data_IF_224565124414
#
_entry.id   IF_224565124414
#
_cell.length_a   1.000
_cell.length_b   1.000
_cell.length_c   1.000
_cell.angle_alpha   90.00
_cell.angle_beta   90.00
_cell.angle_gamma   90.00
#
_symmetry.space_group_name_H-M   'P 1'
#
loop_
_entity.id
_entity.type
_entity.pdbx_description
1 polymer ?
#
# COMPACT_ATOMS: atom_id res chain seq x y z
N UNK A 1 20.91 -55.21 -39.48
CA UNK A 1 20.88 -53.53 -39.36
C UNK A 1 21.55 -53.47 -37.69
N UNK A 2 22.08 -53.39 -37.04
CA UNK A 2 22.78 -53.26 -35.27
C UNK A 2 22.84 -51.69 -35.39
N UNK A 3 22.44 -51.20 -34.42
CA UNK A 3 22.57 -49.96 -34.10
C UNK A 3 23.34 -49.73 -33.05
N UNK A 4 24.61 -49.58 -32.97
CA UNK A 4 25.62 -49.31 -32.42
C UNK A 4 25.43 -48.06 -31.16
N UNK A 5 24.96 -48.28 -29.71
CA UNK A 5 25.05 -47.18 -28.75
C UNK A 5 26.70 -46.90 -28.48
N UNK A 6 26.69 -45.71 -29.27
CA UNK A 6 27.61 -44.97 -28.59
C UNK A 6 27.15 -44.41 -27.00
N UNK A 7 28.52 -44.96 -26.05
CA UNK A 7 28.71 -44.36 -24.42
C UNK A 7 29.77 -43.48 -24.85
N UNK A 8 29.36 -42.05 -24.32
CA UNK A 8 30.00 -40.86 -23.73
C UNK A 8 30.53 -40.66 -22.67
N UNK A 9 31.59 -41.00 -22.08
CA UNK A 9 32.47 -41.07 -21.15
C UNK A 9 32.18 -39.60 -20.20
N UNK A 10 31.89 -39.62 -19.23
CA UNK A 10 31.67 -38.13 -18.33
C UNK A 10 32.80 -38.61 -17.80
N UNK A 11 33.70 -37.49 -18.07
CA UNK A 11 35.05 -37.06 -17.06
C UNK A 11 35.05 -37.05 -15.68
N UNK A 12 35.78 -37.99 -14.61
CA UNK A 12 35.91 -37.82 -13.81
C UNK A 12 36.37 -36.17 -12.97
N UNK A 13 36.66 -35.68 -13.90
CA UNK A 13 36.52 -33.74 -13.91
C UNK A 13 35.70 -33.13 -13.23
N UNK A 14 34.62 -33.11 -13.67
CA UNK A 14 33.30 -32.32 -13.39
C UNK A 14 33.15 -32.58 -12.14
N UNK A 15 33.30 -33.78 -11.38
CA UNK A 15 32.75 -34.06 -9.88
C UNK A 15 34.09 -33.29 -8.95
N UNK A 16 34.47 -32.99 -9.13
CA UNK A 16 36.06 -32.69 -8.16
C UNK A 16 36.05 -30.63 -8.06
N UNK A 17 35.29 -29.92 -9.31
CA UNK A 17 35.33 -28.72 -9.92
C UNK A 17 34.03 -28.71 -8.78
N UNK A 18 33.01 -29.69 -8.72
CA UNK A 18 31.45 -29.41 -7.87
C UNK A 18 31.83 -29.51 -6.29
N UNK A 19 32.76 -29.97 -6.38
CA UNK A 19 32.95 -30.10 -4.73
C UNK A 19 34.19 -28.98 -4.09
N UNK A 20 34.58 -28.60 -4.96
CA UNK A 20 35.97 -27.49 -4.82
C UNK A 20 35.10 -26.17 -4.73
N UNK A 21 34.14 -25.84 -5.26
CA UNK A 21 32.93 -25.01 -5.37
C UNK A 21 31.89 -24.83 -3.97
N UNK A 22 31.67 -26.18 -3.51
CA UNK A 22 30.92 -26.17 -2.06
C UNK A 22 31.70 -26.37 -0.98
N UNK A 23 32.82 -26.74 -1.38
CA UNK A 23 33.54 -26.42 0.22
C UNK A 23 34.15 -24.35 0.19
N UNK A 24 34.21 -24.17 -0.73
CA UNK A 24 34.21 -22.91 -0.91
C UNK A 24 33.45 -21.97 -0.41
N UNK A 25 32.00 -22.21 -0.22
CA UNK A 25 30.66 -21.66 0.64
C UNK A 25 30.64 -21.99 1.64
N UNK A 26 31.11 -23.25 2.51
CA UNK A 26 31.34 -24.11 3.92
C UNK A 26 32.11 -22.86 4.13
N UNK A 27 33.11 -22.03 3.84
CA UNK A 27 34.23 -21.42 4.63
C UNK A 27 33.89 -19.78 4.53
N UNK A 28 32.81 -19.65 4.35
CA UNK A 28 32.61 -17.95 4.27
C UNK A 28 32.24 -18.26 6.10
N UNK A 29 32.64 -16.90 7.20
CA UNK A 29 32.72 -16.63 8.19
C UNK A 29 31.18 -16.82 8.52
N UNK A 30 30.44 -17.35 9.28
CA UNK A 30 29.65 -17.41 9.67
C UNK A 30 29.29 -15.84 10.86
N UNK A 31 30.19 -15.44 11.49
CA UNK A 31 30.56 -14.67 12.43
C UNK A 31 30.26 -13.21 11.72
N UNK A 32 30.48 -12.82 10.78
CA UNK A 32 30.45 -11.53 10.03
C UNK A 32 28.88 -11.43 9.33
N UNK A 33 28.41 -12.72 9.18
CA UNK A 33 27.15 -12.35 8.77
C UNK A 33 26.33 -12.39 10.11
N UNK A 34 26.03 -12.57 11.05
CA UNK A 34 25.35 -12.78 11.71
C UNK A 34 25.81 -11.22 12.98
N UNK A 35 27.08 -10.53 13.08
CA UNK A 35 27.33 -9.62 13.25
C UNK A 35 26.47 -8.70 12.60
N UNK A 36 26.54 -8.76 11.19
CA UNK A 36 25.83 -8.04 10.15
C UNK A 36 24.46 -7.31 9.96
N UNK A 37 23.53 -8.82 10.80
CA UNK A 37 22.44 -8.66 10.97
C UNK A 37 22.01 -8.13 12.34
N UNK A 38 22.77 -8.46 13.04
CA UNK A 38 22.71 -7.67 14.64
C UNK A 38 22.62 -6.17 14.50
N UNK A 39 23.68 -5.56 13.98
CA UNK A 39 24.35 -4.16 13.30
C UNK A 39 23.18 -3.25 12.54
N UNK A 40 22.16 -4.11 11.55
CA UNK A 40 21.14 -3.73 11.13
C UNK A 40 20.30 -3.64 11.54
N UNK A 41 19.64 -4.39 12.91
CA UNK A 41 18.56 -4.16 13.61
C UNK A 41 19.24 -3.14 14.87
N UNK A 42 20.17 -3.20 15.02
CA UNK A 42 20.90 -2.22 15.88
C UNK A 42 20.43 -0.75 15.61
N UNK A 43 20.47 -0.62 14.50
CA UNK A 43 21.03 0.68 13.49
C UNK A 43 19.00 0.85 12.65
N UNK A 44 18.57 0.12 12.96
CA UNK A 44 17.02 0.22 12.42
C UNK A 44 16.46 1.47 12.72
N UNK A 45 16.44 2.25 14.19
CA UNK A 45 15.91 3.44 13.96
C UNK A 45 16.09 4.77 13.28
N UNK A 46 18.02 4.33 13.59
CA UNK A 46 18.75 5.71 13.13
C UNK A 46 18.86 6.07 11.71
N UNK A 47 18.50 4.64 11.16
CA UNK A 47 18.28 4.15 9.50
C UNK A 47 16.50 5.20 9.33
N UNK A 48 15.95 4.68 9.96
CA UNK A 48 14.47 5.01 9.36
C UNK A 48 13.97 6.81 9.82
N UNK A 49 15.07 7.03 11.16
CA UNK A 49 14.87 8.90 11.35
C UNK A 49 15.73 9.23 10.31
N UNK A 50 16.94 9.33 9.85
CA UNK A 50 17.76 9.65 8.70
C UNK A 50 16.52 9.44 7.20
N UNK A 51 16.01 8.78 7.07
CA UNK A 51 15.25 8.45 5.67
C UNK A 51 14.35 9.24 5.73
N UNK A 52 13.40 9.59 6.81
CA UNK A 52 12.35 10.92 7.45
C UNK A 52 12.75 12.32 7.21
N UNK A 53 14.05 12.36 7.73
CA UNK A 53 14.71 13.69 7.33
C UNK A 53 14.72 14.30 6.46
N UNK A 54 15.10 13.68 5.57
CA UNK A 54 15.31 13.76 4.11
C UNK A 54 14.20 14.25 2.81
N UNK A 55 12.96 14.21 3.47
CA UNK A 55 12.04 14.32 2.98
C UNK A 55 10.81 15.02 3.53
N UNK A 56 9.83 15.49 3.29
CA UNK A 56 8.80 16.96 3.57
C UNK A 56 7.65 16.18 4.71
N UNK A 57 7.59 17.05 5.79
CA UNK A 57 7.44 16.66 7.13
C UNK A 57 5.38 16.75 7.16
N UNK A 58 4.88 16.27 5.87
CA UNK A 58 3.63 16.34 5.28
C UNK A 58 2.72 15.46 6.33
N UNK A 59 1.15 15.28 6.20
CA UNK A 59 1.17 14.42 7.25
C UNK A 59 0.50 13.23 6.19
N UNK A 60 0.30 12.41 6.56
CA UNK A 60 -0.59 11.24 5.28
C UNK A 60 -1.75 11.60 5.54
N UNK A 61 -2.69 11.42 4.06
CA UNK A 61 -3.96 11.42 3.67
C UNK A 61 -4.66 10.34 4.34
N UNK A 62 -5.80 10.51 4.19
CA UNK A 62 -7.10 9.71 4.75
C UNK A 62 -6.94 8.25 3.77
N UNK A 63 -6.82 8.93 1.98
CA UNK A 63 -6.89 7.70 0.88
C UNK A 63 -5.65 7.55 0.42
N UNK A 64 -5.40 9.22 -0.23
CA UNK A 64 -4.38 8.72 -1.59
C UNK A 64 -3.15 8.41 -0.28
N UNK A 65 -2.40 7.66 -1.09
CA UNK A 65 -1.27 6.95 -1.02
C UNK A 65 -0.16 7.89 -0.71
N UNK A 66 0.51 8.70 0.77
CA UNK A 66 1.62 9.52 0.49
C UNK A 66 2.57 8.82 -0.05
N UNK A 67 3.25 9.97 -0.90
CA UNK A 67 4.69 9.41 -1.70
C UNK A 67 6.05 9.11 -0.76
N UNK A 68 5.68 9.87 0.65
CA UNK A 68 6.80 9.71 1.69
C UNK A 68 7.07 8.09 2.29
N UNK A 69 7.95 8.07 2.72
CA UNK A 69 8.10 7.18 3.75
C UNK A 69 7.51 7.30 5.50
N UNK A 70 6.91 6.50 5.17
CA UNK A 70 6.38 5.84 6.98
C UNK A 70 6.83 4.84 7.72
N UNK A 71 7.12 5.16 8.94
CA UNK A 71 7.22 3.30 9.61
C UNK A 71 6.41 4.03 11.26
N UNK A 72 5.06 3.19 11.00
CA UNK A 72 3.65 3.37 11.94
C UNK A 72 3.42 2.37 11.44
N UNK A 73 1.97 2.00 12.49
CA UNK A 73 0.99 1.21 12.48
C UNK A 73 -0.14 1.79 12.08
N UNK A 74 -0.99 1.71 10.85
CA UNK A 74 -1.85 2.38 10.70
C UNK A 74 -3.34 1.25 11.50
N UNK A 75 -4.59 2.10 11.55
CA UNK A 75 -5.36 1.55 11.71
C UNK A 75 -6.57 2.16 10.76
N UNK A 76 -7.64 1.43 10.08
CA UNK A 76 -8.01 2.34 8.95
C UNK A 76 -9.90 1.80 9.59
N UNK A 77 -10.96 2.70 9.69
CA UNK A 77 -12.38 2.16 10.19
C UNK A 77 -13.14 2.59 9.22
N UNK A 78 -13.89 1.97 8.07
CA UNK A 78 -14.65 2.29 7.42
C UNK A 78 -16.47 1.81 7.06
N UNK A 79 -17.52 2.93 7.03
CA UNK A 79 -18.36 2.93 7.10
C UNK A 79 -19.16 2.95 5.99
N UNK A 80 -19.52 1.93 4.59
CA UNK A 80 -19.78 2.44 3.74
C UNK A 80 -21.58 2.26 3.36
N UNK A 81 -21.78 3.19 2.84
CA UNK A 81 -23.44 3.30 2.08
C UNK A 81 -23.58 2.62 0.78
N UNK A 82 -24.11 1.49 0.69
CA UNK A 82 -24.02 0.70 -0.46
C UNK A 82 -25.21 1.46 -1.38
N UNK A 83 -25.40 1.13 -2.64
CA UNK A 83 -26.75 1.17 -3.50
C UNK A 83 -27.58 0.68 -2.78
N UNK A 84 -28.99 1.06 -3.05
CA UNK A 84 -30.04 0.10 -2.46
C UNK A 84 -30.60 0.20 -0.65
N UNK A 85 -29.43 0.78 -0.21
CA UNK A 85 -29.93 1.14 1.06
C UNK A 85 -29.33 -0.15 2.06
N UNK A 86 -28.23 -0.86 1.58
CA UNK A 86 -27.38 -1.63 2.13
C UNK A 86 -26.18 -0.89 2.79
N UNK A 87 -26.00 -1.06 3.51
CA UNK A 87 -24.44 -0.92 4.07
C UNK A 87 -22.84 -2.28 3.99
N UNK A 88 -22.09 -1.36 4.13
CA UNK A 88 -20.75 -2.72 5.03
C UNK A 88 -19.83 -1.94 5.71
N UNK A 89 -19.40 -2.13 6.94
CA UNK A 89 -18.57 -1.87 7.96
C UNK A 89 -17.42 -2.33 7.41
N UNK A 90 -16.18 -2.10 7.78
CA UNK A 90 -14.95 -2.71 7.06
C UNK A 90 -13.81 -2.65 8.38
N UNK A 91 -13.63 -3.22 9.19
CA UNK A 91 -12.65 -3.25 10.31
C UNK A 91 -11.19 -3.21 9.65
N UNK A 92 -10.49 -2.68 9.70
CA UNK A 92 -9.16 -2.12 9.55
C UNK A 92 -9.09 -2.76 7.30
N UNK A 93 -8.29 -2.71 6.75
CA UNK A 93 -8.05 -2.48 5.28
C UNK A 93 -7.46 -1.54 4.59
N UNK A 94 -6.64 -0.38 6.06
CA UNK A 94 -5.90 0.23 5.77
C UNK A 94 -4.44 -0.44 5.45
N UNK A 95 -3.67 0.31 5.54
CA UNK A 95 -1.75 0.42 5.10
C UNK A 95 -1.42 -0.87 6.18
N UNK A 96 -1.70 -1.13 7.19
CA UNK A 96 -1.31 -2.17 8.33
C UNK A 96 -0.07 -1.44 8.79
N UNK A 97 1.05 -2.51 8.95
CA UNK A 97 2.52 -2.18 9.85
C UNK A 97 3.06 -1.65 8.13
N UNK A 98 3.81 -0.09 9.00
CA UNK A 98 4.57 0.28 7.55
C UNK A 98 5.77 0.02 8.11
N UNK A 99 7.12 0.15 7.28
CA UNK A 99 8.13 -0.21 7.78
C UNK A 99 9.66 0.60 7.01
N UNK A 100 10.36 0.99 7.24
CA UNK A 100 11.75 2.06 6.84
C UNK A 100 12.96 0.89 6.88
N UNK A 101 12.94 -0.31 5.82
CA UNK A 101 13.87 -1.47 5.76
C UNK A 101 15.38 -0.59 5.32
N UNK A 102 15.48 0.27 4.37
CA UNK A 102 16.30 0.91 4.06
C UNK A 102 16.17 2.37 3.76
N UNK A 103 16.99 3.51 3.77
CA UNK A 103 16.77 4.64 3.52
C UNK A 103 16.41 5.72 2.14
N UNK A 104 15.82 4.52 1.43
CA UNK A 104 14.74 4.81 0.44
C UNK A 104 14.12 3.78 0.03
N UNK A 105 13.45 3.31 0.87
CA UNK A 105 12.09 1.76 0.40
C UNK A 105 11.59 1.73 1.66
N UNK A 106 10.46 1.75 1.65
CA UNK A 106 9.30 1.23 2.67
C UNK A 106 8.81 0.01 2.42
N UNK A 107 8.45 -0.75 2.93
CA UNK A 107 7.72 -2.02 2.97
C UNK A 107 6.10 -2.42 4.02
N UNK A 108 5.08 -1.76 3.70
CA UNK A 108 3.46 -2.36 3.83
C UNK A 108 3.18 -3.44 3.92
N UNK A 109 2.89 -4.20 4.85
CA UNK A 109 2.60 -4.86 5.24
C UNK A 109 0.48 -4.85 5.91
N UNK A 110 -0.38 -4.43 4.66
CA UNK A 110 -1.10 -4.71 4.77
C UNK A 110 -2.23 -6.03 5.88
N UNK A 111 -3.03 -5.34 6.62
CA UNK A 111 -3.98 -6.34 7.26
C UNK A 111 -5.72 -6.61 6.41
N UNK A 112 -5.87 -7.79 6.50
CA UNK A 112 -7.01 -8.15 5.26
C UNK A 112 -8.03 -7.53 6.04
N UNK A 113 -9.20 -6.57 5.50
CA UNK A 113 -9.85 -5.94 6.18
C UNK A 113 -10.76 -7.28 6.37
N UNK A 114 -11.82 -7.30 7.84
CA UNK A 114 -13.07 -8.12 7.98
C UNK A 114 -14.16 -7.15 7.64
N UNK A 115 -14.58 -8.02 6.74
CA UNK A 115 -16.15 -6.49 5.96
C UNK A 115 -17.57 -7.29 6.60
N UNK A 116 -18.26 -6.45 7.35
CA UNK A 116 -19.50 -6.93 7.86
C UNK A 116 -20.68 -6.05 7.21
N UNK A 117 -21.97 -7.31 6.72
CA UNK A 117 -22.06 -6.66 5.67
C UNK A 117 -24.15 -6.70 5.87
N UNK A 118 -24.47 -5.16 5.91
CA UNK A 118 -25.94 -5.03 6.45
C UNK A 118 -26.80 -5.35 5.15
N UNK A 119 -27.63 -5.81 4.68
CA UNK A 119 -28.75 -5.73 4.17
C UNK A 119 -29.79 -5.10 4.85
N UNK A 120 -30.36 -3.79 4.46
CA UNK A 120 -31.64 -3.25 4.98
C UNK A 120 -32.83 -3.72 3.84
N UNK A 121 -33.35 -4.51 4.49
CA UNK A 121 -35.20 -4.64 3.96
C UNK A 121 -35.47 -5.49 2.32
N UNK A 122 -35.21 -6.16 2.47
CA UNK A 122 -36.38 -7.41 1.79
C UNK A 122 -35.53 -8.69 1.40
N UNK A 123 -36.39 -9.18 1.91
CA UNK A 123 -35.77 -10.81 1.70
C UNK A 123 -35.37 -10.66 0.15
N UNK A 124 -35.03 -11.13 -0.03
CA UNK A 124 -34.53 -11.57 -1.69
C UNK A 124 -33.34 -11.16 -2.87
N UNK A 125 -32.66 -9.97 -2.06
CA UNK A 125 -31.62 -9.49 -2.47
C UNK A 125 -30.05 -10.50 -2.33
N UNK A 126 -30.17 -11.55 -2.60
CA UNK A 126 -28.45 -11.96 -2.81
C UNK A 126 -27.82 -10.96 -2.97
N UNK A 127 -27.64 -9.62 -2.20
CA UNK A 127 -26.58 -9.15 -2.48
C UNK A 127 -24.66 -9.46 -2.23
N UNK A 128 -23.88 -9.32 -3.50
CA UNK A 128 -22.47 -9.55 -3.09
C UNK A 128 -21.49 -9.22 -1.85
N UNK A 129 -21.75 -9.60 -0.46
CA UNK A 129 -21.34 -9.49 0.50
C UNK A 129 -22.02 -10.44 1.13
N UNK A 130 -20.69 -11.04 1.67
CA UNK A 130 -20.95 -11.75 3.06
C UNK A 130 -19.80 -11.44 4.22
N UNK A 131 -20.21 -11.52 5.44
CA UNK A 131 -19.49 -11.24 6.69
C UNK A 131 -17.80 -11.97 6.27
N UNK A 132 -17.14 -11.56 5.68
CA UNK A 132 -15.60 -12.35 5.33
C UNK A 132 -14.98 -11.53 5.04
N UNK A 133 -13.07 -12.24 5.82
CA UNK A 133 -12.55 -11.62 4.53
C UNK A 133 -12.30 -11.01 3.49
N UNK A 134 -11.30 -9.92 3.29
CA UNK A 134 -10.69 -9.49 2.11
C UNK A 134 -9.18 -10.39 1.75
N UNK A 135 -8.93 -9.25 0.70
CA UNK A 135 -7.42 -10.30 -0.06
C UNK A 135 -6.61 -9.08 0.93
N UNK A 136 -5.43 -9.99 1.01
CA UNK A 136 -4.27 -9.62 1.60
C UNK A 136 -3.45 -8.46 1.20
N UNK A 137 -2.99 -7.59 1.62
CA UNK A 137 -2.40 -6.46 0.18
C UNK A 137 -0.92 -6.26 0.97
N UNK A 138 0.35 -6.15 0.21
CA UNK A 138 1.62 -5.51 0.36
C UNK A 138 1.88 -4.49 -0.63
N UNK A 139 2.74 -3.46 0.05
CA UNK A 139 3.18 -2.43 -1.13
C UNK A 139 4.27 -2.44 -0.41
N UNK A 140 5.51 -2.06 -1.59
CA UNK A 140 7.17 -1.48 -1.38
C UNK A 140 6.97 0.08 -1.94
N UNK A 141 7.58 0.74 -1.67
CA UNK A 141 7.80 2.24 -2.06
C UNK A 141 9.00 2.34 -2.07
N UNK A 142 9.69 2.97 -3.40
CA UNK A 142 10.90 3.15 -3.46
C UNK A 142 10.96 4.78 -3.84
N UNK A 143 12.05 5.54 -2.85
CA UNK A 143 11.47 7.09 -2.81
C UNK A 143 13.08 7.20 -3.99
N UNK A 144 13.02 7.77 -4.85
CA UNK A 144 13.62 8.38 -6.05
C UNK A 144 14.13 9.21 -6.18
N UNK A 145 13.35 10.60 -5.32
CA UNK A 145 13.85 11.67 -5.07
C UNK A 145 13.33 12.66 -4.47
N UNK A 146 13.56 13.47 -2.89
CA UNK A 146 13.51 13.98 -1.97
C UNK A 146 13.70 14.96 -1.56
N UNK A 147 12.93 16.27 -0.75
CA UNK A 147 14.03 17.60 -0.30
C UNK A 147 12.83 17.45 0.87
N UNK A 148 13.39 18.10 2.10
CA UNK A 148 13.11 18.54 3.06
C UNK A 148 12.40 20.06 3.59
N UNK A 149 11.46 21.00 3.91
CA UNK A 149 10.95 21.92 3.32
C UNK A 149 11.79 23.05 3.49
N UNK A 150 13.22 22.60 3.81
CA UNK A 150 14.36 23.86 3.65
C UNK A 150 14.90 23.66 2.37
N UNK A 151 14.69 22.50 1.80
CA UNK A 151 15.25 22.14 0.56
C UNK A 151 14.94 21.94 -0.35
N UNK A 152 13.43 22.76 -0.25
CA UNK A 152 12.79 22.40 -1.58
C UNK A 152 11.47 21.59 -1.83
N UNK A 153 11.29 21.03 -0.71
CA UNK A 153 9.58 20.79 -0.08
C UNK A 153 8.99 19.52 -0.96
N UNK A 154 9.71 18.44 -1.16
CA UNK A 154 9.24 17.81 -2.82
C UNK A 154 9.58 16.25 -2.69
N UNK A 155 8.55 15.14 -3.44
CA UNK A 155 9.20 14.22 -3.22
C UNK A 155 8.80 13.09 -4.94
N UNK A 156 9.12 12.56 -4.87
CA UNK A 156 8.80 11.57 -6.24
C UNK A 156 9.21 9.92 -6.07
N UNK A 157 8.75 8.92 -5.54
CA UNK A 157 8.39 7.73 -5.38
C UNK A 157 7.79 6.86 -6.66
N UNK A 158 8.13 5.78 -6.46
CA UNK A 158 7.79 4.72 -7.27
C UNK A 158 7.23 3.45 -6.22
N UNK A 159 6.39 3.06 -6.45
CA UNK A 159 5.22 2.04 -5.80
C UNK A 159 5.20 0.70 -6.58
N UNK A 160 5.27 -0.49 -5.56
CA UNK A 160 4.69 -1.71 -6.72
C UNK A 160 3.68 -2.29 -5.63
N UNK A 161 2.40 -2.57 -5.57
CA UNK A 161 1.27 -2.83 -5.05
C UNK A 161 1.25 -4.26 -5.16
N UNK A 162 0.74 -5.27 -4.55
CA UNK A 162 0.45 -6.10 -4.33
C UNK A 162 -0.79 -7.10 -3.79
N UNK A 163 -1.74 -7.94 -4.47
CA UNK A 163 -2.75 -7.97 -3.83
C UNK A 163 -2.67 -9.81 -3.75
N UNK A 164 -2.82 -10.25 -2.67
CA UNK A 164 -2.93 -11.83 -3.23
C UNK A 164 -4.29 -12.32 -2.68
N UNK A 165 -5.46 -13.38 -3.22
CA UNK A 165 -6.54 -13.61 -3.38
C UNK A 165 -6.97 -14.36 -2.23
N UNK A 166 -6.46 -13.89 -1.24
CA UNK A 166 -6.74 -14.90 0.00
C UNK A 166 -7.97 -14.62 1.16
N UNK A 167 -9.14 -13.64 0.20
CA UNK A 167 -10.50 -13.42 0.72
C UNK A 167 -11.34 -14.22 0.33
N UNK A 168 -12.54 -14.18 1.02
CA UNK A 168 -13.55 -15.22 1.20
C UNK A 168 -14.98 -14.63 0.52
N UNK A 169 -15.57 -15.55 -0.12
CA UNK A 169 -17.38 -15.20 -0.16
C UNK A 169 -17.42 -13.90 -0.82
N UNK A 170 -16.65 -13.44 -1.65
CA UNK A 170 -16.89 -12.47 -2.68
C UNK A 170 -16.42 -11.22 -2.04
N UNK A 171 -15.22 -11.52 -1.00
CA UNK A 171 -14.79 -10.40 -0.74
C UNK A 171 -13.21 -10.32 -1.33
N UNK A 172 -12.92 -11.56 -2.05
CA UNK A 172 -11.30 -11.55 -2.91
C UNK A 172 -11.77 -11.52 -4.39
N UNK A 173 -10.90 -10.82 -4.74
CA UNK A 173 -10.84 -10.46 -6.11
C UNK A 173 -10.95 -11.96 -7.09
N UNK A 174 -10.34 -12.85 -6.73
CA UNK A 174 -9.87 -14.40 -7.13
C UNK A 174 -8.52 -14.33 -7.65
N UNK A 175 -8.34 -13.08 -7.65
CA UNK A 175 -7.06 -13.64 -8.49
C UNK A 175 -5.96 -12.37 -8.51
N UNK A 176 -4.31 -12.40 -8.03
CA UNK A 176 -3.65 -11.80 -7.88
C UNK A 176 -3.70 -10.44 -8.66
N UNK A 177 -3.63 -9.23 -7.95
CA UNK A 177 -3.11 -8.29 -8.68
C UNK A 177 -1.86 -7.59 -8.27
N UNK A 178 -0.96 -6.82 -9.31
CA UNK A 178 0.31 -5.63 -9.57
C UNK A 178 -0.28 -4.19 -9.97
N UNK A 179 0.00 -3.58 -8.88
CA UNK A 179 0.05 -1.93 -8.96
C UNK A 179 0.76 -1.39 -9.01
N UNK A 180 1.72 -1.03 -10.46
CA UNK A 180 2.78 0.02 -10.30
C UNK A 180 2.27 1.55 -10.18
N UNK A 181 2.92 2.03 -9.83
CA UNK A 181 2.26 3.31 -9.34
C UNK A 181 3.09 4.60 -9.24
N UNK A 182 3.57 5.46 -9.72
CA UNK A 182 4.20 6.56 -9.80
C UNK A 182 3.43 7.95 -8.98
N UNK A 183 4.62 8.40 -7.68
CA UNK A 183 3.52 9.07 -6.65
C UNK A 183 4.77 10.42 -6.46
N UNK A 184 3.98 11.19 -6.36
CA UNK A 184 4.48 12.81 -6.68
C UNK A 184 4.07 13.71 -5.38
N UNK A 185 4.62 14.62 -4.88
CA UNK A 185 4.24 15.62 -3.69
C UNK A 185 4.87 17.05 -3.83
N UNK A 186 3.98 18.08 -3.88
CA UNK A 186 4.97 19.57 -3.12
C UNK A 186 4.13 20.26 -2.35
N UNK A 187 4.86 20.84 -1.21
CA UNK A 187 4.97 21.45 -0.65
C UNK A 187 4.82 23.24 -0.59
N UNK A 188 4.16 24.10 -0.13
CA UNK A 188 4.76 25.36 -0.42
C UNK A 188 3.96 26.29 0.80
N UNK A 189 5.07 26.61 1.84
CA UNK A 189 4.88 26.80 2.98
C UNK A 189 3.96 25.41 4.26
N UNK A 190 2.80 26.15 4.43
CA UNK A 190 1.82 25.38 4.94
C UNK A 190 0.97 24.18 4.16
N UNK A 191 1.48 24.64 3.08
CA UNK A 191 0.09 24.00 2.00
C UNK A 191 1.02 22.95 1.20
N UNK A 192 0.34 21.68 1.38
CA UNK A 192 0.93 20.09 0.02
C UNK A 192 -0.09 20.12 -0.53
N UNK A 193 0.51 19.19 -1.67
CA UNK A 193 -0.73 17.97 -1.93
C UNK A 193 0.44 17.06 -2.41
N UNK A 194 -0.50 16.10 -2.52
CA UNK A 194 0.52 14.38 -2.72
C UNK A 194 -0.50 14.02 -3.29
N UNK A 195 0.24 13.24 -4.68
CA UNK A 195 -0.59 12.78 -5.76
C UNK A 195 0.03 11.16 -6.12
N UNK A 196 -0.95 10.46 -6.90
CA UNK A 196 -0.26 8.74 -7.03
C UNK A 196 -1.06 8.73 -8.67
N UNK A 197 -0.75 7.63 -9.49
CA UNK A 197 -0.98 7.45 -10.61
C UNK A 197 -0.58 5.83 -11.24
N UNK A 198 -1.38 5.57 -11.04
CA UNK A 198 -1.49 4.00 -10.87
C UNK A 198 -2.11 2.96 -11.90
N UNK A 199 -1.55 1.91 -12.18
CA UNK A 199 -2.28 0.84 -13.29
C UNK A 199 -2.13 -0.39 -12.18
N UNK A 200 -3.39 -1.00 -12.88
CA UNK A 200 -3.54 -2.46 -11.82
C UNK A 200 -3.87 -3.61 -12.88
N UNK A 201 -2.70 -4.52 -12.60
CA UNK A 201 -2.55 -5.67 -13.47
C UNK A 201 -3.14 -7.13 -12.67
N UNK A 202 -4.03 -7.42 -13.69
CA UNK A 202 -4.70 -8.51 -12.54
C UNK A 202 -3.72 -9.90 -13.28
N UNK A 203 -3.57 -11.24 -12.67
CA UNK A 203 -2.61 -12.06 -12.86
C UNK A 203 -3.45 -13.13 -13.77
N UNK A 204 -4.93 -12.89 -13.85
CA UNK A 204 -6.06 -13.22 -14.62
C UNK A 204 -6.92 -12.96 -14.15
N UNK A 205 -8.54 -13.52 -14.87
CA UNK A 205 -9.65 -12.99 -14.69
C UNK A 205 -10.04 -11.42 -15.76
N UNK A 206 -9.43 -11.19 -16.67
CA UNK A 206 -9.20 -9.54 -17.45
C UNK A 206 -10.58 -9.49 -17.66
N UNK A 207 -11.40 -9.97 -18.08
CA UNK A 207 -12.43 -9.92 -18.77
C UNK A 207 -13.80 -9.20 -17.62
N UNK A 208 -13.04 -9.81 -16.88
CA UNK A 208 -14.03 -8.96 -15.30
C UNK A 208 -13.39 -8.47 -15.05
N UNK A 209 -12.34 -8.38 -14.33
CA UNK A 209 -11.15 -7.15 -13.60
C UNK A 209 -10.66 -5.74 -14.63
N UNK A 210 -10.22 -6.23 -15.43
CA UNK A 210 -9.46 -4.91 -16.42
C UNK A 210 -8.40 -4.40 -16.14
N UNK A 211 -8.30 -3.35 -16.33
CA UNK A 211 -6.75 -2.33 -16.01
C UNK A 211 -7.10 -1.16 -15.60
N UNK A 212 -7.75 -1.21 -14.44
CA UNK A 212 -7.94 0.37 -13.70
C UNK A 212 -7.11 1.25 -14.27
N UNK A 213 -7.02 2.24 -14.25
CA UNK A 213 -6.32 3.20 -14.41
C UNK A 213 -6.93 4.50 -12.82
N UNK A 214 -6.36 4.64 -11.49
CA UNK A 214 -6.49 5.47 -10.98
C UNK A 214 -5.28 6.41 -10.58
N UNK A 215 -5.78 7.69 -10.92
CA UNK A 215 -5.27 8.96 -9.99
C UNK A 215 -5.65 9.55 -8.59
N UNK A 216 -5.30 9.79 -7.65
CA UNK A 216 -5.38 10.02 -6.42
C UNK A 216 -4.72 11.66 -6.30
N UNK A 217 -4.86 12.47 -5.70
CA UNK A 217 -4.90 13.67 -5.38
C UNK A 217 -5.19 14.28 -3.87
N UNK A 218 -4.54 14.30 -2.88
CA UNK A 218 -4.88 15.28 -1.62
C UNK A 218 -3.71 16.45 -1.42
N UNK A 219 -5.19 17.36 -0.85
CA UNK A 219 -4.50 18.98 -0.71
C UNK A 219 -4.91 19.11 0.48
N UNK A 220 -3.42 19.66 1.33
CA UNK A 220 -3.58 19.48 2.21
C UNK A 220 -3.29 21.01 3.16
N UNK A 221 -4.00 21.26 4.44
CA UNK A 221 -3.13 22.99 5.19
C UNK A 221 -2.93 22.50 6.17
N UNK A 222 -1.72 23.07 6.60
CA UNK A 222 -1.41 22.56 8.17
C UNK A 222 -1.64 24.08 9.32
N UNK A 223 -2.41 23.69 10.23
CA UNK A 223 -2.62 24.65 11.22
C UNK A 223 -2.23 24.07 12.50
N UNK A 224 -1.48 25.28 12.86
CA UNK A 224 -0.86 24.94 13.94
C UNK A 224 -0.06 23.72 14.31
N UNK A 225 0.69 23.52 13.77
CA UNK A 225 1.51 22.25 13.39
C UNK A 225 0.58 20.41 13.77
N UNK A 226 -0.27 21.08 14.14
CA UNK A 226 -1.20 19.41 14.66
C UNK A 226 -2.54 18.99 13.92
N UNK A 227 -2.79 20.05 13.43
CA UNK A 227 -4.69 20.05 12.56
C UNK A 227 -4.32 20.22 10.58
N UNK A 228 -5.01 19.23 9.99
CA UNK A 228 -4.65 18.90 8.61
C UNK A 228 -5.95 18.63 8.12
N UNK A 229 -6.81 20.10 7.72
CA UNK A 229 -8.28 19.99 6.98
C UNK A 229 -7.06 19.45 5.18
N UNK A 230 -7.98 18.87 4.71
CA UNK A 230 -7.86 18.04 3.86
C UNK A 230 -9.46 18.17 3.22
N UNK A 231 -8.27 18.01 1.23
CA UNK A 231 -9.71 17.62 0.16
C UNK A 231 -8.55 16.36 -0.66
N UNK A 232 -9.06 15.25 -0.55
CA UNK A 232 -8.92 14.56 -2.04
C UNK A 232 -10.01 14.16 -2.77
N UNK A 233 -9.50 14.17 -4.36
CA UNK A 233 -10.04 13.42 -5.44
C UNK A 233 -9.25 12.62 -5.92
N UNK A 234 -10.31 11.35 -5.47
CA UNK A 234 -10.12 9.77 -6.16
C UNK A 234 -10.69 9.41 -7.24
N UNK A 235 -9.99 9.45 -8.27
CA UNK A 235 -10.18 9.37 -9.79
C UNK A 235 -10.24 7.76 -9.91
N UNK A 236 -10.85 6.98 -10.54
CA UNK A 236 -10.58 5.67 -11.09
C UNK A 236 -11.04 5.51 -12.71
N UNK A 237 -10.56 5.53 -13.83
CA UNK A 237 -11.14 4.67 -14.98
C UNK A 237 -11.04 3.23 -15.77
N UNK A 238 -11.82 2.64 -15.94
CA UNK A 238 -11.90 1.43 -16.31
C UNK A 238 -12.27 1.62 -17.72
N UNK A 239 -10.62 0.90 -18.63
CA UNK A 239 -10.46 1.14 -20.15
C UNK A 239 -11.19 -0.32 -20.61
N UNK A 240 -10.72 -1.21 -19.50
CA UNK A 240 -11.75 -2.60 -20.09
C UNK A 240 -12.12 -3.57 -19.11
N UNK A 241 -12.44 -4.54 -19.03
CA UNK A 241 -13.34 -5.30 -17.93
C UNK A 241 -14.82 -5.02 -17.79
N UNK A 242 -15.12 -5.53 -17.06
CA UNK A 242 -16.73 -5.47 -16.74
C UNK A 242 -17.10 -4.20 -16.77
N UNK A 243 -16.32 -3.42 -16.66
CA UNK A 243 -16.60 -1.62 -16.11
C UNK A 243 -16.16 -1.20 -17.08
N UNK A 244 -15.77 -1.55 -18.27
CA UNK A 244 -15.38 -0.56 -19.86
C UNK A 244 -16.00 0.21 -19.81
N UNK A 245 -15.31 1.70 -20.27
CA UNK A 245 -15.73 2.93 -20.40
C UNK A 245 -16.46 3.69 -19.46
N UNK A 246 -16.50 3.02 -18.23
CA UNK A 246 -17.00 3.46 -17.22
C UNK A 246 -15.93 5.22 -16.52
N UNK A 247 -15.98 5.97 -15.57
CA UNK A 247 -15.05 5.88 -14.71
C UNK A 247 -16.00 6.89 -13.25
N UNK A 248 -15.22 6.80 -12.39
CA UNK A 248 -15.37 6.90 -11.10
C UNK A 248 -14.61 7.49 -10.35
N UNK A 249 -15.26 9.05 -9.70
CA UNK A 249 -14.97 10.03 -8.86
C UNK A 249 -15.44 10.19 -7.60
N UNK A 250 -14.46 10.07 -6.34
CA UNK A 250 -14.69 10.41 -5.01
C UNK A 250 -13.94 11.68 -4.97
N UNK A 251 -14.84 12.50 -3.87
CA UNK A 251 -14.53 13.32 -3.20
C UNK A 251 -14.29 13.38 -1.52
N UNK A 252 -12.96 13.23 -0.79
CA UNK A 252 -13.20 13.17 0.45
C UNK A 252 -12.53 14.33 1.09
N UNK A 253 -13.52 15.08 1.57
CA UNK A 253 -13.21 16.61 2.78
C UNK A 253 -13.40 15.74 4.18
N UNK A 254 -11.94 16.00 4.52
CA UNK A 254 -11.49 15.25 5.85
C UNK A 254 -10.25 15.98 6.82
N UNK A 255 -10.26 15.87 7.39
CA UNK A 255 -9.38 16.50 8.68
C UNK A 255 -8.68 15.32 9.78
N UNK A 256 -7.37 15.72 9.59
CA UNK A 256 -6.08 15.25 10.16
C UNK A 256 -5.62 15.92 11.53
N UNK A 257 -5.17 14.96 12.60
CA UNK A 257 -5.00 15.60 14.13
C UNK A 257 -4.18 14.84 14.39
N UNK A 258 -2.99 14.99 14.43
CA UNK A 258 -1.45 14.43 14.75
C UNK A 258 -0.43 15.44 14.48
N UNK A 259 0.57 14.17 15.54
CA UNK A 259 1.70 13.73 15.04
C UNK A 259 1.81 14.26 17.10
N UNK A 260 1.38 13.67 17.61
CA UNK A 260 1.30 13.78 19.31
C UNK A 260 1.89 12.92 19.62
N UNK A 261 2.86 13.12 20.46
CA UNK A 261 4.31 12.55 20.99
C UNK A 261 3.69 11.84 22.30
N UNK A 262 3.73 10.37 22.17
CA UNK A 262 3.14 9.75 23.51
C UNK A 262 4.63 9.05 24.53
N UNK A 263 4.78 8.35 24.18
CA UNK A 263 6.18 7.50 25.13
C UNK A 263 7.16 7.07 24.16
N UNK A 264 8.47 7.71 24.72
CA UNK A 264 9.71 7.21 23.95
C UNK A 264 9.90 7.69 22.33
N UNK A 265 9.44 6.94 21.34
CA UNK A 265 9.13 6.99 20.36
C UNK A 265 7.91 7.03 19.56
N UNK A 266 6.83 6.36 20.28
CA UNK A 266 5.78 6.72 19.81
C UNK A 266 5.00 7.69 19.83
N UNK A 267 4.08 7.76 18.57
CA UNK A 267 3.59 8.92 18.61
C UNK A 267 2.05 8.49 18.31
N UNK A 268 0.90 9.20 18.31
CA UNK A 268 -0.14 9.27 17.70
C UNK A 268 -0.99 10.24 16.95
N UNK A 269 -1.51 9.59 15.80
CA UNK A 269 -2.53 10.32 15.18
C UNK A 269 -3.72 9.80 14.38
N UNK A 270 -4.77 10.97 14.32
CA UNK A 270 -5.68 10.40 14.14
C UNK A 270 -6.84 11.25 13.26
N UNK A 271 -7.44 10.89 12.31
CA UNK A 271 -8.15 11.45 11.34
C UNK A 271 -9.62 11.35 11.03
N UNK A 272 -10.46 11.65 10.50
CA UNK A 272 -11.81 11.33 10.47
C UNK A 272 -12.20 11.95 8.52
N UNK A 273 -12.98 11.71 7.61
CA UNK A 273 -13.55 12.29 6.76
C UNK A 273 -14.22 11.68 5.79
N UNK A 274 -15.11 12.04 4.99
CA UNK A 274 -16.49 11.20 4.44
C UNK A 274 -15.79 11.32 2.96
N UNK A 275 -16.28 10.02 2.42
CA UNK A 275 -15.85 10.51 1.01
C UNK A 275 -17.01 10.46 0.02
N UNK A 276 -17.31 10.94 -0.88
CA UNK A 276 -18.56 11.08 -1.29
C UNK A 276 -18.28 10.99 -2.72
N UNK A 277 -19.29 9.97 -3.77
CA UNK A 277 -19.45 9.83 -4.68
C UNK A 277 -19.69 10.86 -5.58
N UNK A 278 -18.44 11.40 -6.47
CA UNK A 278 -18.96 12.58 -7.28
C UNK A 278 -19.02 12.51 -9.22
N UNK A 279 -19.46 11.13 -9.11
CA UNK A 279 -20.02 10.26 -10.90
C UNK A 279 -20.86 9.75 -10.77
N UNK A 280 -21.79 9.05 -11.74
CA UNK A 280 -22.88 8.39 -12.01
C UNK A 280 -22.43 7.30 -11.69
N UNK A 281 -21.26 6.49 -11.93
CA UNK A 281 -20.70 5.37 -11.80
C UNK A 281 -19.92 5.40 -10.61
N UNK A 282 -20.26 5.08 -9.42
CA UNK A 282 -19.71 4.37 -7.81
C UNK A 282 -19.68 3.25 -7.07
N UNK A 283 -18.60 2.78 -6.91
CA UNK A 283 -19.17 1.50 -5.73
C UNK A 283 -19.97 1.43 -4.83
N UNK A 284 -19.75 2.83 -4.08
CA UNK A 284 -20.75 3.47 -3.12
C UNK A 284 -21.34 4.47 -3.02
N UNK A 285 -22.24 4.91 -2.21
CA UNK A 285 -23.00 6.09 -2.45
C UNK A 285 -21.78 7.38 -1.04
N UNK A 286 -21.49 7.14 -0.50
CA UNK A 286 -20.48 7.92 0.78
C UNK A 286 -19.83 6.23 1.49
N UNK A 287 -18.88 7.00 2.42
CA UNK A 287 -18.04 6.36 3.46
C UNK A 287 -17.39 7.35 4.11
N UNK A 288 -17.47 7.13 5.19
CA UNK A 288 -17.01 7.00 6.37
C UNK A 288 -15.54 6.62 6.77
N UNK A 289 -14.69 7.30 6.75
CA UNK A 289 -13.16 6.86 6.81
C UNK A 289 -13.01 7.40 8.92
N UNK A 290 -12.41 6.68 8.99
CA UNK A 290 -11.56 6.83 10.47
C UNK A 290 -10.57 6.01 10.93
N UNK A 291 -9.28 7.01 10.79
CA UNK A 291 -7.92 6.36 10.78
C UNK A 291 -7.73 6.98 12.51
N UNK A 292 -6.46 5.83 12.45
CA UNK A 292 -5.88 5.54 13.81
C UNK A 292 -4.30 5.58 13.28
N UNK A 293 -3.43 6.19 13.60
CA UNK A 293 -1.87 5.64 13.17
C UNK A 293 -0.73 5.94 14.27
N UNK A 294 -0.23 5.01 14.44
CA UNK A 294 0.98 4.81 15.79
C UNK A 294 2.29 5.10 15.22
N UNK A 295 3.09 6.20 14.68
CA UNK A 295 4.18 6.20 14.51
C UNK A 295 5.28 5.69 15.27
N UNK A 296 6.42 5.39 15.15
CA UNK A 296 7.27 4.72 16.00
C UNK A 296 8.35 4.46 15.60
#
# INVERSE_FOLDING_TARGET
MEITRQRFPWSRSAAIIAGAIALTFAAAPQCRAQDAILDYFANWFVRSDAAKAEQPHWITPLVTVTPRLEQEFRYDQYFQAMQHGASTINFDGGKGLELIPWDTVEVILGVPAYSAFEAQGKAGIKGRGSDSFGDWTALVKYRLLSANEENGNYILSLFMGFQAPTGNDGNSQGHAMYTPTIAFGKGWGDFDFQSTVGVAFPAGGLDRLGMPLTYNTAFQYRIAKVLWPELEVNYTWYPDGEHTGKNQVFLTPGVIFGRFPLIGRLGATIGAGMQVAGSKYAHYHNEWILTARIPF
#
